data_IF_887227303541
#
_entry.id   IF_887227303541
#
_cell.length_a   1.000
_cell.length_b   1.000
_cell.length_c   1.000
_cell.angle_alpha   90.00
_cell.angle_beta   90.00
_cell.angle_gamma   90.00
#
_symmetry.space_group_name_H-M   'P 1'
#
loop_
_entity.id
_entity.type
_entity.pdbx_description
1 polymer ?
#
# COMPACT_ATOMS: atom_id res chain seq x y z
N UNK A 1 45.27 -64.05 37.07
CA UNK A 1 45.01 -63.13 36.95
C UNK A 1 44.46 -62.98 35.83
N UNK A 2 42.55 -63.25 35.60
CA UNK A 2 42.11 -63.39 34.35
C UNK A 2 41.76 -62.06 33.63
N UNK A 3 42.14 -61.64 32.32
CA UNK A 3 41.65 -60.37 31.34
C UNK A 3 39.85 -60.29 31.90
N UNK A 4 39.31 -59.13 32.28
CA UNK A 4 38.38 -59.08 31.82
C UNK A 4 38.13 -57.66 30.96
N UNK A 5 38.50 -57.77 29.42
CA UNK A 5 37.76 -56.95 28.42
C UNK A 5 36.56 -56.73 28.26
N UNK A 6 36.37 -55.17 29.34
CA UNK A 6 35.01 -54.22 29.45
C UNK A 6 34.56 -54.13 27.46
N UNK A 7 33.48 -55.21 27.04
CA UNK A 7 33.04 -54.48 25.86
C UNK A 7 32.54 -53.50 25.42
N UNK A 8 33.60 -52.38 24.62
CA UNK A 8 32.40 -51.35 24.28
C UNK A 8 31.09 -51.93 23.44
N UNK A 9 30.66 -51.09 24.62
CA UNK A 9 28.88 -50.85 23.89
C UNK A 9 28.87 -50.38 22.81
N UNK A 10 28.75 -50.86 21.61
CA UNK A 10 27.74 -50.31 20.02
C UNK A 10 26.85 -49.10 20.16
N UNK A 11 26.94 -48.24 21.12
CA UNK A 11 25.70 -46.98 21.29
C UNK A 11 26.64 -46.15 20.00
N UNK A 12 26.45 -46.37 18.89
CA UNK A 12 26.81 -45.46 17.80
C UNK A 12 25.92 -45.57 16.19
N UNK A 13 25.08 -46.45 16.12
CA UNK A 13 24.59 -46.91 15.13
C UNK A 13 23.25 -46.07 15.05
N UNK A 14 22.69 -45.96 15.93
CA UNK A 14 21.05 -45.35 15.58
C UNK A 14 20.51 -44.26 16.10
N UNK A 15 21.90 -43.01 15.82
CA UNK A 15 21.13 -41.44 15.68
C UNK A 15 20.27 -42.14 14.26
N UNK A 16 18.60 -41.80 14.24
CA UNK A 16 18.07 -42.59 13.46
C UNK A 16 17.86 -41.78 12.55
N UNK A 17 17.62 -42.01 11.20
CA UNK A 17 16.76 -41.36 10.17
C UNK A 17 15.60 -40.74 11.02
N UNK A 18 14.74 -41.18 11.54
CA UNK A 18 13.53 -40.52 12.51
C UNK A 18 13.83 -38.93 13.30
N UNK A 19 15.31 -39.09 13.31
CA UNK A 19 15.73 -38.79 14.51
C UNK A 19 16.06 -36.94 13.54
N UNK A 20 17.09 -37.01 12.69
CA UNK A 20 17.21 -36.37 11.58
C UNK A 20 16.01 -35.25 10.79
N UNK A 21 15.05 -36.49 10.70
CA UNK A 21 13.61 -35.59 10.05
C UNK A 21 13.22 -34.95 10.92
N UNK A 22 12.80 -35.67 12.29
CA UNK A 22 12.59 -34.57 13.21
C UNK A 22 13.06 -32.87 13.43
N UNK A 23 13.80 -33.35 13.58
CA UNK A 23 15.59 -32.05 13.88
C UNK A 23 15.27 -31.22 12.49
N UNK A 24 15.33 -31.79 11.40
CA UNK A 24 14.98 -31.46 10.39
C UNK A 24 13.67 -29.92 10.01
N UNK A 25 12.31 -30.58 10.53
CA UNK A 25 10.92 -30.47 10.65
C UNK A 25 10.90 -29.31 11.28
N UNK A 26 11.50 -29.46 12.78
CA UNK A 26 11.65 -28.88 13.85
C UNK A 26 12.39 -27.23 13.11
N UNK A 27 13.31 -27.29 12.47
CA UNK A 27 14.38 -26.30 12.01
C UNK A 27 13.60 -25.39 10.91
N UNK A 28 13.43 -26.46 10.29
CA UNK A 28 11.85 -25.95 8.88
C UNK A 28 10.78 -25.05 9.75
N UNK A 29 10.02 -25.61 10.62
CA UNK A 29 9.29 -24.81 11.77
C UNK A 29 9.64 -23.80 12.53
N UNK A 30 10.78 -23.53 12.80
CA UNK A 30 11.37 -22.60 13.33
C UNK A 30 11.69 -21.34 12.21
N UNK A 31 12.45 -22.00 11.06
CA UNK A 31 12.79 -20.69 9.96
C UNK A 31 11.47 -20.12 9.71
N UNK A 32 10.43 -20.99 9.35
CA UNK A 32 9.07 -20.52 9.24
C UNK A 32 8.46 -19.15 9.88
N UNK A 33 8.49 -19.78 11.01
CA UNK A 33 8.37 -18.53 12.03
C UNK A 33 9.20 -17.63 12.12
N UNK A 34 10.81 -17.66 11.77
CA UNK A 34 11.18 -16.20 12.11
C UNK A 34 11.02 -15.58 10.40
N UNK A 35 10.86 -16.61 9.53
CA UNK A 35 10.59 -15.05 8.33
C UNK A 35 9.70 -14.87 8.55
N UNK A 36 7.99 -15.05 8.94
CA UNK A 36 7.32 -14.61 10.01
C UNK A 36 7.46 -13.80 10.68
N UNK A 37 8.04 -13.39 11.46
CA UNK A 37 8.77 -12.19 12.69
C UNK A 37 9.18 -11.25 11.73
N UNK A 38 10.17 -11.73 10.77
CA UNK A 38 10.47 -10.65 10.38
C UNK A 38 10.04 -9.91 9.64
N UNK A 39 8.92 -10.61 8.12
CA UNK A 39 7.77 -9.90 7.44
C UNK A 39 7.23 -8.85 8.48
N UNK A 40 6.48 -9.91 9.58
CA UNK A 40 5.52 -8.79 10.48
C UNK A 40 6.64 -7.37 11.03
N UNK A 41 7.98 -7.75 11.49
CA UNK A 41 8.59 -6.23 11.75
C UNK A 41 8.98 -5.48 10.92
N UNK A 42 9.06 -6.02 9.36
CA UNK A 42 9.26 -5.25 8.28
C UNK A 42 7.61 -4.77 7.83
N UNK A 43 6.96 -5.48 7.87
CA UNK A 43 5.92 -4.41 7.75
C UNK A 43 5.00 -3.52 8.70
N UNK A 44 5.31 -3.56 10.05
CA UNK A 44 5.26 -2.62 11.21
C UNK A 44 5.95 -1.76 10.60
N UNK A 45 7.49 -1.50 10.38
CA UNK A 45 8.17 -0.29 10.15
C UNK A 45 7.97 0.03 8.58
N UNK A 46 7.36 -0.64 7.44
CA UNK A 46 6.59 0.12 6.40
C UNK A 46 5.48 0.87 6.96
N UNK A 47 4.77 0.25 7.71
CA UNK A 47 3.73 0.92 7.84
C UNK A 47 3.38 2.00 8.72
N UNK A 48 4.61 2.08 9.95
CA UNK A 48 5.03 3.11 10.52
C UNK A 48 5.27 4.33 9.65
N UNK A 49 6.44 4.43 8.80
CA UNK A 49 6.96 4.91 8.09
C UNK A 49 5.89 5.89 6.93
N UNK A 50 4.61 4.96 5.98
CA UNK A 50 3.73 5.10 5.29
C UNK A 50 2.41 5.97 6.16
N UNK A 51 2.14 5.25 7.98
CA UNK A 51 1.54 6.15 8.26
C UNK A 51 1.98 7.45 8.37
N UNK A 52 3.48 8.05 8.69
CA UNK A 52 4.12 8.75 9.40
C UNK A 52 3.92 9.90 8.24
N UNK A 53 4.20 9.54 7.14
CA UNK A 53 4.23 10.29 5.55
C UNK A 53 2.81 10.43 5.63
N UNK A 54 1.78 9.87 5.48
CA UNK A 54 0.27 10.21 4.97
C UNK A 54 0.15 11.03 6.07
N UNK A 55 -0.06 11.30 7.41
CA UNK A 55 -0.39 11.98 8.52
C UNK A 55 0.79 13.48 7.94
N UNK A 56 1.79 13.38 8.22
CA UNK A 56 2.25 14.66 8.19
C UNK A 56 2.03 15.36 6.32
N UNK A 57 1.46 14.34 5.35
CA UNK A 57 0.71 14.90 4.36
C UNK A 57 -0.55 15.63 4.17
N UNK A 58 -1.20 14.86 5.26
CA UNK A 58 -2.76 15.39 5.39
C UNK A 58 -2.52 16.37 6.65
N UNK A 59 -1.59 16.82 7.20
CA UNK A 59 -1.43 18.36 8.05
C UNK A 59 -0.87 19.43 7.30
N UNK A 60 0.23 19.19 6.69
CA UNK A 60 0.62 19.60 5.26
C UNK A 60 -0.95 20.69 4.61
N UNK A 61 -1.27 19.35 3.75
CA UNK A 61 -2.69 19.99 3.41
C UNK A 61 -4.06 20.45 4.51
N UNK A 62 -4.23 20.41 5.63
CA UNK A 62 -4.63 21.14 6.30
C UNK A 62 -4.58 22.42 6.42
N UNK A 63 -2.88 22.77 6.60
CA UNK A 63 -2.09 24.12 6.96
C UNK A 63 -2.09 24.77 5.67
N UNK A 64 -2.08 24.33 4.87
CA UNK A 64 -2.33 24.78 3.25
C UNK A 64 -3.28 25.68 2.74
N UNK A 65 -4.87 24.69 3.06
CA UNK A 65 -5.67 25.17 3.00
C UNK A 65 -6.47 25.80 3.68
N UNK A 66 -5.90 26.19 5.58
CA UNK A 66 -6.04 27.65 6.18
C UNK A 66 -5.56 28.37 6.04
N UNK A 67 -4.06 28.23 5.61
CA UNK A 67 -3.32 29.50 5.01
C UNK A 67 -4.02 30.02 3.63
N UNK A 68 -4.13 29.06 2.93
CA UNK A 68 -4.96 29.85 1.38
C UNK A 68 -6.34 30.39 2.36
N UNK A 69 -6.98 29.54 2.83
CA UNK A 69 -8.00 30.44 3.02
C UNK A 69 -8.27 31.67 3.42
N UNK A 70 -7.27 31.72 4.57
CA UNK A 70 -6.71 33.48 5.21
C UNK A 70 -6.00 33.86 4.01
N UNK A 71 -4.89 33.64 3.31
CA UNK A 71 -4.76 34.84 1.76
C UNK A 71 -5.96 34.81 1.10
N UNK A 72 -6.88 34.41 1.05
CA UNK A 72 -8.28 34.31 0.04
C UNK A 72 -8.90 36.12 1.22
N UNK A 73 -8.92 35.67 2.45
CA UNK A 73 -9.83 36.68 3.06
C UNK A 73 -8.76 37.81 3.32
N UNK A 74 -7.81 37.88 3.37
CA UNK A 74 -6.74 39.15 3.25
C UNK A 74 -7.14 39.83 1.88
N UNK A 75 -7.09 39.38 0.40
CA UNK A 75 -7.48 40.05 -0.44
C UNK A 75 -9.12 40.34 -0.27
N UNK A 76 -9.63 39.69 -0.20
CA UNK A 76 -11.48 40.62 0.55
C UNK A 76 -11.04 41.10 1.28
N UNK A 77 -10.40 41.27 2.12
CA UNK A 77 -10.44 42.74 3.28
C UNK A 77 -9.04 44.14 2.42
N UNK A 78 -8.45 43.59 1.74
CA UNK A 78 -7.98 44.28 0.80
C UNK A 78 -8.73 45.22 -0.47
N UNK A 79 -9.26 44.47 -1.00
CA UNK A 79 -10.42 45.12 -1.73
C UNK A 79 -11.74 45.35 -1.02
N UNK A 80 -12.15 45.63 0.02
CA UNK A 80 -12.95 45.91 0.78
C UNK A 80 -12.63 47.45 1.84
N UNK A 81 -11.20 47.83 1.22
CA UNK A 81 -10.90 48.81 1.11
C UNK A 81 -11.32 50.13 0.60
N UNK A 82 -11.54 49.68 -0.63
CA UNK A 82 -11.78 50.23 -2.05
C UNK A 82 -13.58 50.55 -2.47
N UNK A 83 -14.43 49.10 -1.83
CA UNK A 83 -15.86 48.91 -2.25
C UNK A 83 -16.25 47.76 -1.51
N UNK A 84 -17.54 47.77 -1.23
CA UNK A 84 -18.03 47.08 -0.17
C UNK A 84 -17.48 45.89 0.02
N UNK A 85 -17.60 45.33 1.11
CA UNK A 85 -16.88 44.07 1.18
C UNK A 85 -17.80 42.78 0.94
N UNK A 86 -19.20 42.50 0.49
CA UNK A 86 -19.82 41.95 -0.16
C UNK A 86 -19.42 41.79 -1.45
N UNK A 87 -19.19 43.15 -2.14
CA UNK A 87 -18.55 43.15 -4.13
C UNK A 87 -17.29 42.43 -4.30
N UNK A 88 -16.53 42.20 -2.77
CA UNK A 88 -15.24 42.30 -2.97
C UNK A 88 -14.93 40.90 -2.88
N UNK A 89 -16.18 40.07 -2.23
CA UNK A 89 -16.18 38.67 -1.42
C UNK A 89 -16.49 38.08 -3.15
N UNK A 90 -17.53 38.78 -3.84
CA UNK A 90 -18.07 38.40 -5.17
C UNK A 90 -17.07 37.99 -6.29
N UNK A 91 -16.08 38.86 -6.16
CA UNK A 91 -15.41 39.13 -7.05
C UNK A 91 -14.04 37.91 -7.06
N UNK A 92 -13.64 38.10 -5.49
CA UNK A 92 -12.79 37.01 -5.17
C UNK A 92 -13.25 35.81 -5.50
N UNK A 93 -14.11 35.39 -5.09
CA UNK A 93 -15.19 33.80 -4.94
C UNK A 93 -15.14 33.58 -6.63
N UNK A 94 -16.01 34.60 -7.62
CA UNK A 94 -16.11 34.08 -9.02
C UNK A 94 -14.60 34.05 -9.46
N UNK A 95 -13.48 34.59 -9.52
CA UNK A 95 -12.26 34.23 -9.89
C UNK A 95 -11.82 32.69 -9.16
N UNK A 96 -11.59 32.89 -8.11
CA UNK A 96 -11.42 31.12 -7.50
C UNK A 96 -12.25 30.09 -8.20
N UNK A 97 -13.72 30.30 -8.75
CA UNK A 97 -14.45 29.47 -9.15
C UNK A 97 -14.05 28.85 -10.63
N UNK A 98 -13.38 30.12 -11.57
CA UNK A 98 -12.92 29.71 -12.48
C UNK A 98 -11.93 29.09 -12.51
N UNK A 99 -10.75 29.44 -11.82
CA UNK A 99 -9.52 28.79 -11.51
C UNK A 99 -9.55 27.14 -10.94
N UNK A 100 -10.15 27.03 -10.30
CA UNK A 100 -11.13 26.11 -9.43
C UNK A 100 -11.81 25.06 -11.13
N UNK A 101 -12.53 25.42 -11.79
CA UNK A 101 -12.85 25.17 -12.64
C UNK A 101 -11.64 24.51 -13.64
N UNK A 102 -10.65 25.11 -14.03
CA UNK A 102 -9.61 25.11 -14.80
C UNK A 102 -8.75 23.77 -14.33
N UNK A 103 -8.42 23.52 -12.56
CA UNK A 103 -7.91 22.76 -12.28
C UNK A 103 -8.86 21.41 -12.53
N UNK A 104 -9.87 21.21 -12.00
CA UNK A 104 -11.01 20.67 -12.48
C UNK A 104 -10.71 20.05 -13.53
N UNK A 105 -11.07 20.71 -14.93
CA UNK A 105 -10.63 20.40 -16.37
C UNK A 105 -9.54 19.74 -16.38
N UNK A 106 -8.34 20.18 -15.98
CA UNK A 106 -6.92 19.85 -16.35
C UNK A 106 -6.98 18.28 -15.31
N UNK A 107 -7.06 18.03 -14.09
CA UNK A 107 -6.99 17.04 -13.34
C UNK A 107 -8.00 15.92 -14.06
N UNK A 108 -9.08 16.26 -14.33
CA UNK A 108 -9.78 15.38 -15.49
C UNK A 108 -9.23 14.90 -16.84
N UNK A 109 -8.60 15.83 -17.49
CA UNK A 109 -7.91 15.41 -18.63
C UNK A 109 -6.34 14.13 -17.98
N UNK A 110 -5.84 14.54 -17.23
CA UNK A 110 -4.88 13.98 -16.36
C UNK A 110 -5.32 12.05 -15.80
N UNK A 111 -6.38 12.40 -15.44
CA UNK A 111 -7.17 11.25 -14.72
C UNK A 111 -7.47 10.25 -16.35
N UNK A 112 -7.94 10.92 -16.94
CA UNK A 112 -8.37 9.68 -18.40
C UNK A 112 -7.33 9.61 -18.68
N UNK A 113 -6.23 10.16 -18.76
CA UNK A 113 -4.85 9.75 -19.96
C UNK A 113 -3.81 8.64 -18.37
N UNK A 114 -4.25 9.03 -16.79
CA UNK A 114 -3.58 7.69 -16.02
C UNK A 114 -3.99 6.52 -16.11
N UNK A 115 -5.76 6.36 -16.25
CA UNK A 115 -6.47 5.19 -16.92
C UNK A 115 -6.39 5.04 -18.19
N UNK A 116 -5.51 3.82 -18.65
CA UNK A 116 -5.85 2.99 -19.82
C UNK A 116 -6.82 2.97 -20.07
N UNK A 117 -7.54 3.12 -20.98
CA UNK A 117 -8.74 2.52 -21.86
C UNK A 117 -8.71 1.08 -21.61
N UNK A 118 -9.53 0.18 -20.43
CA UNK A 118 -9.40 -1.05 -19.93
C UNK A 118 -9.30 -2.23 -21.13
N UNK A 119 -8.00 -2.37 -21.69
CA UNK A 119 -7.40 -2.85 -22.00
C UNK A 119 -8.52 -4.20 -23.14
N UNK A 120 -9.62 -3.80 -24.01
CA UNK A 120 -10.37 -4.74 -24.96
C UNK A 120 -9.61 -6.45 -24.98
N UNK A 121 -8.57 -6.21 -25.27
CA UNK A 121 -7.94 -7.64 -25.08
C UNK A 121 -7.63 -8.30 -23.80
N UNK A 122 -7.80 -7.75 -23.00
CA UNK A 122 -7.35 -8.09 -21.62
C UNK A 122 -9.18 -8.80 -21.37
N UNK A 123 -10.44 -7.64 -22.20
CA UNK A 123 -11.99 -8.38 -21.81
C UNK A 123 -12.09 -9.74 -22.87
N UNK A 124 -11.57 -9.85 -24.22
CA UNK A 124 -11.19 -10.84 -24.78
C UNK A 124 -10.90 -12.19 -24.90
N UNK A 125 -9.84 -12.01 -23.99
CA UNK A 125 -9.10 -12.99 -23.43
C UNK A 125 -10.11 -13.79 -22.18
N UNK A 126 -10.12 -13.27 -21.29
CA UNK A 126 -11.39 -13.37 -19.96
C UNK A 126 -12.66 -14.13 -20.91
N UNK A 127 -13.12 -13.25 -21.92
CA UNK A 127 -14.19 -13.86 -22.52
C UNK A 127 -13.82 -15.60 -23.08
N UNK A 128 -12.76 -15.42 -23.66
CA UNK A 128 -12.11 -16.27 -24.13
C UNK A 128 -12.24 -17.60 -23.11
N UNK A 129 -11.45 -16.97 -21.98
CA UNK A 129 -11.64 -18.01 -20.65
C UNK A 129 -12.52 -18.97 -20.22
N UNK A 130 -13.63 -17.86 -20.29
CA UNK A 130 -14.92 -18.52 -19.74
C UNK A 130 -15.53 -19.25 -20.55
N UNK A 131 -15.23 -18.93 -22.35
CA UNK A 131 -15.69 -20.36 -23.30
C UNK A 131 -15.38 -21.58 -23.18
N UNK A 132 -14.31 -21.70 -23.12
CA UNK A 132 -13.32 -22.96 -22.75
C UNK A 132 -13.38 -23.66 -21.55
N UNK A 133 -14.01 -22.85 -20.89
CA UNK A 133 -14.70 -23.75 -19.62
C UNK A 133 -15.92 -24.20 -19.46
N UNK A 134 -16.84 -23.39 -19.88
CA UNK A 134 -18.12 -23.91 -20.52
C UNK A 134 -18.10 -25.19 -21.59
N UNK A 135 -17.09 -25.20 -22.28
CA UNK A 135 -17.53 -26.16 -23.67
C UNK A 135 -16.93 -27.44 -22.84
N UNK A 136 -15.76 -27.49 -21.86
CA UNK A 136 -14.91 -28.54 -20.94
C UNK A 136 -16.21 -29.59 -20.02
N UNK A 137 -17.05 -28.43 -19.50
CA UNK A 137 -18.35 -28.80 -18.39
C UNK A 137 -19.35 -29.30 -19.10
N UNK A 138 -19.74 -29.21 -20.59
CA UNK A 138 -20.92 -29.69 -21.55
C UNK A 138 -20.29 -30.99 -22.22
N UNK A 139 -18.98 -31.46 -22.02
CA UNK A 139 -19.02 -32.48 -22.85
C UNK A 139 -18.59 -33.78 -21.37
#
# INVERSE_FOLDING_TARGET
MTQQVRTTSPETGDRSVAELVSDLSEQMSRLVRDEMRLATAELQRKGKRAGLGAGLAGAAGVTAFLGGATLVACVVLALALVMPAWLAALIVGVALLVVAGLMAAVARVQLKRATPPLPREAMDGVQRDVQVMKENVRS
#
